data_IF_430181596984
#
_entry.id   IF_430181596984
#
_cell.length_a   1.000
_cell.length_b   1.000
_cell.length_c   1.000
_cell.angle_alpha   90.00
_cell.angle_beta   90.00
_cell.angle_gamma   90.00
#
_symmetry.space_group_name_H-M   'P 1'
#
loop_
_entity.id
_entity.type
_entity.pdbx_description
1 polymer ?
#
# COMPACT_ATOMS: atom_id res chain seq x y z
N UNK A 1 -6.39 -8.86 -22.87
CA UNK A 1 -7.46 -8.99 -22.66
C UNK A 1 -8.38 -7.68 -22.16
N UNK A 2 -9.51 -7.21 -22.50
CA UNK A 2 -9.97 -5.90 -21.97
C UNK A 2 -10.52 -6.29 -20.48
N UNK A 3 -10.85 -4.93 -19.47
CA UNK A 3 -10.86 -5.65 -18.17
C UNK A 3 -12.84 -5.52 -18.42
N UNK A 4 -13.77 -5.12 -19.38
CA UNK A 4 -14.84 -5.77 -19.51
C UNK A 4 -15.02 -7.27 -19.14
N UNK A 5 -14.15 -7.59 -20.58
CA UNK A 5 -14.43 -9.30 -20.70
C UNK A 5 -13.35 -9.92 -19.18
N UNK A 6 -13.21 -9.55 -17.97
CA UNK A 6 -12.29 -10.15 -17.38
C UNK A 6 -13.66 -10.03 -16.34
N UNK A 7 -14.24 -8.60 -15.90
CA UNK A 7 -15.11 -8.54 -14.91
C UNK A 7 -16.49 -9.50 -15.52
N UNK A 8 -16.66 -9.34 -16.53
CA UNK A 8 -18.32 -10.14 -17.15
C UNK A 8 -17.81 -11.59 -16.88
N UNK A 9 -16.78 -12.10 -16.75
CA UNK A 9 -16.13 -13.65 -16.69
C UNK A 9 -16.33 -14.19 -14.69
N UNK A 10 -15.93 -12.67 -14.45
CA UNK A 10 -15.97 -13.12 -13.17
C UNK A 10 -17.55 -12.44 -12.87
N UNK A 11 -18.17 -11.50 -13.44
CA UNK A 11 -19.40 -11.67 -12.90
C UNK A 11 -20.74 -12.97 -12.99
N UNK A 12 -20.25 -13.48 -13.76
CA UNK A 12 -21.10 -15.20 -14.46
C UNK A 12 -20.54 -16.38 -13.06
N UNK A 13 -19.36 -15.88 -12.56
CA UNK A 13 -19.35 -16.48 -11.04
C UNK A 13 -19.64 -16.06 -9.64
N UNK A 14 -20.56 -14.55 -9.95
CA UNK A 14 -21.29 -14.07 -8.87
C UNK A 14 -22.52 -14.88 -8.86
N UNK A 15 -23.47 -15.07 -10.34
CA UNK A 15 -24.37 -15.30 -10.79
C UNK A 15 -24.57 -17.08 -10.34
N UNK A 16 -23.83 -17.89 -10.01
CA UNK A 16 -23.70 -18.91 -10.09
C UNK A 16 -23.39 -19.19 -8.62
N UNK A 17 -23.43 -17.78 -7.85
CA UNK A 17 -23.24 -18.32 -6.48
C UNK A 17 -21.47 -18.50 -5.98
N UNK A 18 -20.87 -18.86 -6.59
CA UNK A 18 -19.31 -18.97 -6.55
C UNK A 18 -18.54 -18.47 -5.52
N UNK A 19 -18.69 -16.84 -5.98
CA UNK A 19 -18.35 -15.96 -5.49
C UNK A 19 -19.27 -14.86 -5.37
N UNK A 20 -19.14 -13.97 -3.93
CA UNK A 20 -20.61 -13.16 -3.78
C UNK A 20 -20.03 -11.40 -4.43
N UNK A 21 -18.33 -11.61 -4.36
CA UNK A 21 -18.21 -10.17 -4.48
C UNK A 21 -16.74 -10.15 -5.24
N UNK A 22 -16.50 -9.45 -6.05
CA UNK A 22 -15.90 -8.86 -7.53
C UNK A 22 -14.74 -7.97 -6.38
N UNK A 23 -13.27 -7.85 -6.33
CA UNK A 23 -12.41 -6.90 -6.60
C UNK A 23 -11.04 -6.73 -7.81
N UNK A 24 -10.52 -5.87 -7.95
CA UNK A 24 -9.37 -5.67 -8.90
C UNK A 24 -8.42 -5.15 -8.36
N UNK A 25 -6.30 -5.67 -8.87
CA UNK A 25 -5.74 -5.55 -8.19
C UNK A 25 -4.89 -4.99 -9.34
N UNK A 26 -4.16 -3.81 -8.71
CA UNK A 26 -3.05 -3.04 -9.34
C UNK A 26 -3.69 -2.32 -10.64
N UNK A 27 -4.77 -2.15 -11.10
CA UNK A 27 -5.10 -1.26 -12.33
C UNK A 27 -5.58 0.31 -12.13
N UNK A 28 -5.52 0.39 -13.26
CA UNK A 28 -5.65 2.26 -13.05
C UNK A 28 -7.30 2.42 -12.98
N UNK A 29 -7.11 3.98 -12.68
CA UNK A 29 -8.86 4.52 -12.71
C UNK A 29 -9.46 3.98 -13.63
N UNK A 30 -8.88 4.63 -14.49
CA UNK A 30 -9.38 4.00 -16.35
C UNK A 30 -10.19 2.19 -16.08
N UNK A 31 -9.35 1.65 -16.02
CA UNK A 31 -10.03 0.05 -15.87
C UNK A 31 -11.08 -0.10 -14.59
N UNK A 32 -10.65 0.45 -13.79
CA UNK A 32 -11.80 0.79 -12.17
C UNK A 32 -12.65 1.06 -12.84
N UNK A 33 -13.48 2.77 -13.45
CA UNK A 33 -14.59 2.92 -13.84
C UNK A 33 -15.00 2.14 -15.02
N UNK A 34 -14.30 1.53 -15.87
CA UNK A 34 -14.96 0.50 -17.27
C UNK A 34 -15.47 -0.83 -16.39
N UNK A 35 -14.46 -1.38 -15.56
CA UNK A 35 -14.97 -2.78 -15.10
C UNK A 35 -16.40 -2.39 -14.70
N UNK A 36 -16.52 -1.44 -13.47
CA UNK A 36 -17.24 -0.68 -12.48
C UNK A 36 -18.71 -0.75 -13.56
N UNK A 37 -18.91 -0.87 -15.04
CA UNK A 37 -19.80 -0.51 -15.60
C UNK A 37 -20.46 -2.33 -15.93
N UNK A 38 -19.63 -2.95 -15.77
CA UNK A 38 -19.75 -4.82 -16.42
C UNK A 38 -20.62 -5.02 -14.94
N UNK A 39 -19.72 -5.13 -13.97
CA UNK A 39 -20.26 -5.21 -12.32
C UNK A 39 -19.42 -4.64 -11.46
N UNK A 40 -20.90 -4.77 -10.35
CA UNK A 40 -19.84 -3.87 -9.31
C UNK A 40 -19.19 -4.47 -8.44
N UNK A 41 -18.09 -3.43 -8.09
CA UNK A 41 -16.61 -3.57 -7.76
C UNK A 41 -16.75 -3.62 -6.31
N UNK A 42 -16.21 -3.87 -5.46
CA UNK A 42 -15.90 -4.02 -4.00
C UNK A 42 -14.57 -3.39 -3.53
N UNK A 43 -13.87 -3.46 -3.94
CA UNK A 43 -12.35 -2.65 -3.76
C UNK A 43 -11.46 -3.00 -4.72
N UNK A 44 -9.77 -2.16 -4.66
CA UNK A 44 -9.44 -2.13 -4.81
C UNK A 44 -7.84 -2.86 -4.69
N UNK A 45 -6.95 -3.68 -4.57
CA UNK A 45 -6.22 -3.98 -4.00
C UNK A 45 -4.78 -3.74 -5.00
N UNK A 46 -4.18 -2.75 -4.15
CA UNK A 46 -2.74 -2.23 -4.54
C UNK A 46 -1.93 -1.65 -3.73
N UNK A 47 -0.85 -1.52 -3.99
CA UNK A 47 0.55 -1.03 -2.72
C UNK A 47 0.17 0.26 -2.56
N UNK A 48 0.32 0.29 -1.40
CA UNK A 48 0.13 1.80 -0.90
C UNK A 48 0.52 1.98 0.92
N UNK A 49 1.46 2.75 0.77
CA UNK A 49 2.45 2.95 1.97
C UNK A 49 3.03 4.05 1.74
N UNK A 50 3.61 4.48 3.22
CA UNK A 50 4.77 5.52 2.84
C UNK A 50 5.71 5.54 2.15
N UNK A 51 5.95 4.58 1.38
CA UNK A 51 7.48 4.68 0.49
C UNK A 51 6.73 4.51 -1.03
N UNK A 52 5.32 4.11 -1.15
CA UNK A 52 4.56 3.64 -2.29
C UNK A 52 3.12 4.62 -2.15
N UNK A 53 3.38 6.05 -3.08
CA UNK A 53 2.16 7.28 -2.39
C UNK A 53 1.95 6.93 -4.68
N UNK A 54 2.26 6.85 -5.17
CA UNK A 54 1.68 6.70 -6.85
C UNK A 54 -0.27 6.77 -7.07
N UNK A 55 -0.22 6.09 -5.97
CA UNK A 55 -1.85 6.10 -5.99
C UNK A 55 -3.13 7.83 -5.83
N UNK A 56 -1.90 8.38 -5.38
CA UNK A 56 -2.54 9.46 -4.75
C UNK A 56 -2.35 10.85 -6.21
N UNK A 57 -1.76 10.32 -7.23
CA UNK A 57 -1.68 11.22 -8.26
C UNK A 57 -1.53 10.57 -9.32
N UNK A 58 -1.98 9.59 -9.73
CA UNK A 58 -2.40 8.09 -10.74
C UNK A 58 -4.27 8.18 -10.75
N UNK A 59 -5.05 8.86 -9.40
CA UNK A 59 -6.35 9.08 -9.70
C UNK A 59 -7.26 7.69 -8.89
N UNK A 60 -6.05 6.46 -8.64
CA UNK A 60 -6.70 5.11 -7.94
C UNK A 60 -7.51 5.65 -6.78
N UNK A 61 -7.37 6.69 -6.58
CA UNK A 61 -7.86 7.12 -4.76
C UNK A 61 -9.45 7.71 -4.88
N UNK A 62 -9.30 8.78 -5.94
CA UNK A 62 -10.43 9.64 -6.29
C UNK A 62 -11.58 8.24 -7.34
N UNK A 63 -11.14 7.34 -7.91
CA UNK A 63 -11.68 6.37 -8.28
C UNK A 63 -12.61 5.63 -7.74
N UNK A 64 -11.92 5.34 -6.35
CA UNK A 64 -12.29 4.11 -5.40
C UNK A 64 -13.48 5.14 -4.97
N UNK A 65 -13.55 5.96 -4.26
CA UNK A 65 -14.44 7.33 -3.52
C UNK A 65 -15.02 7.30 -4.64
N UNK A 66 -15.34 7.87 -5.98
CA UNK A 66 -16.19 7.70 -6.99
C UNK A 66 -17.17 6.60 -6.63
N UNK A 67 -16.63 5.87 -6.76
CA UNK A 67 -17.11 3.95 -7.08
C UNK A 67 -17.81 3.58 -5.76
N UNK A 68 -17.55 3.88 -4.67
CA UNK A 68 -17.50 3.67 -3.32
C UNK A 68 -16.68 2.61 -3.10
N UNK A 69 -15.31 2.18 -3.95
CA UNK A 69 -14.79 1.43 -3.29
C UNK A 69 -13.96 1.04 -2.27
N UNK A 70 -13.85 0.11 -1.36
CA UNK A 70 -12.73 0.02 -0.70
C UNK A 70 -11.10 -0.35 -1.38
N UNK A 71 -10.16 0.61 -0.68
CA UNK A 71 -8.82 0.39 -1.30
C UNK A 71 -8.08 -0.71 0.00
N UNK A 72 -7.88 -2.13 -0.61
CA UNK A 72 -6.89 -2.93 0.30
C UNK A 72 -5.58 -2.66 0.09
N UNK A 73 -4.88 -1.86 1.24
CA UNK A 73 -3.52 -1.18 0.78
C UNK A 73 -2.64 -2.30 1.52
N UNK A 74 -1.71 -3.20 0.52
CA UNK A 74 -0.21 -4.13 0.43
C UNK A 74 0.40 -3.19 0.85
N UNK A 75 1.83 -4.04 1.18
CA UNK A 75 3.14 -3.91 0.98
C UNK A 75 3.31 -2.31 2.59
N UNK A 76 2.33 -2.17 3.58
CA UNK A 76 2.03 -1.28 4.05
C UNK A 76 3.24 -0.80 5.01
N UNK A 77 4.29 -2.06 5.19
CA UNK A 77 5.31 -2.28 6.01
C UNK A 77 6.48 -1.63 5.07
N UNK A 78 6.24 -1.20 3.82
CA UNK A 78 7.58 -1.38 2.97
C UNK A 78 8.55 -2.51 2.71
N UNK A 79 7.71 -3.98 2.68
CA UNK A 79 8.47 -5.52 2.75
C UNK A 79 9.57 -5.17 4.02
N UNK A 80 8.92 -4.90 4.90
CA UNK A 80 9.30 -4.64 6.08
C UNK A 80 10.41 -3.63 6.25
N UNK A 81 11.06 -2.76 5.36
CA UNK A 81 12.07 -1.65 5.68
C UNK A 81 10.97 -0.44 6.41
N UNK A 82 10.00 -0.92 6.99
CA UNK A 82 9.18 0.06 7.83
C UNK A 82 8.57 -0.93 8.69
N UNK A 83 9.38 -1.68 9.10
CA UNK A 83 9.80 -2.76 10.79
C UNK A 83 10.18 -2.52 11.23
N UNK A 84 10.22 -2.90 12.59
CA UNK A 84 11.13 -2.66 13.82
C UNK A 84 12.64 -2.80 13.27
N UNK A 85 12.85 -4.18 12.92
CA UNK A 85 14.16 -3.87 11.98
C UNK A 85 14.21 -3.88 10.78
N UNK A 86 15.14 -2.87 9.62
CA UNK A 86 14.81 -2.83 8.27
C UNK A 86 15.51 -4.03 7.91
N UNK A 87 15.06 -4.81 6.58
CA UNK A 87 16.18 -5.71 6.26
C UNK A 87 17.53 -5.37 5.69
N UNK A 88 18.36 -6.40 6.09
CA UNK A 88 19.79 -5.88 5.62
C UNK A 88 20.25 -6.86 4.58
N UNK A 89 20.56 -6.06 3.03
CA UNK A 89 21.12 -7.02 2.17
C UNK A 89 21.78 -7.89 1.96
N UNK A 90 22.71 -8.05 2.89
CA UNK A 90 23.79 -9.05 3.10
C UNK A 90 23.45 -10.25 4.06
N UNK A 91 22.37 -9.56 5.11
CA UNK A 91 21.41 -11.16 5.54
C UNK A 91 20.54 -11.92 4.83
N UNK A 92 20.33 -11.29 3.69
CA UNK A 92 18.87 -11.99 3.26
C UNK A 92 19.16 -13.14 2.36
N UNK A 93 18.43 -14.25 3.10
CA UNK A 93 18.49 -15.50 1.65
C UNK A 93 18.92 -15.25 0.33
N UNK A 94 19.35 -15.99 -0.19
CA UNK A 94 19.60 -16.04 -1.72
C UNK A 94 18.07 -15.68 -2.48
N UNK A 95 16.96 -16.70 -2.23
CA UNK A 95 16.24 -16.97 -2.74
C UNK A 95 15.14 -15.70 -2.11
N UNK A 96 15.59 -14.75 -1.14
CA UNK A 96 14.47 -13.74 -0.36
C UNK A 96 14.51 -12.76 -2.13
N UNK A 97 12.89 -12.35 -2.41
CA UNK A 97 12.56 -11.61 -3.71
C UNK A 97 12.84 -10.40 -3.45
N UNK A 98 13.24 -9.61 -2.22
CA UNK A 98 13.34 -8.60 -1.39
C UNK A 98 15.12 -8.05 -2.21
N UNK A 99 15.52 -9.24 -2.59
CA UNK A 99 17.30 -8.93 -3.02
C UNK A 99 16.87 -8.88 -5.09
N UNK A 100 15.41 -8.60 -5.57
CA UNK A 100 15.53 -8.20 -6.77
C UNK A 100 15.17 -6.81 -6.65
N UNK A 101 14.50 -6.27 -5.74
CA UNK A 101 13.73 -5.05 -5.70
C UNK A 101 14.47 -3.85 -5.18
N UNK A 102 14.48 -2.86 -5.91
CA UNK A 102 15.04 -1.39 -6.54
C UNK A 102 15.43 -1.03 -5.39
N UNK A 103 14.42 -0.81 -4.03
CA UNK A 103 14.44 -0.18 -2.96
C UNK A 103 15.25 -0.64 -2.17
N UNK A 104 15.72 -1.80 -1.76
CA UNK A 104 16.80 -2.69 -1.25
C UNK A 104 18.70 -2.47 -2.03
N UNK A 105 18.65 -2.53 -3.02
CA UNK A 105 20.16 -2.30 -3.59
C UNK A 105 20.70 -1.30 -2.65
N UNK A 106 22.02 -1.55 -2.79
CA UNK A 106 23.12 0.01 -1.68
C UNK A 106 23.47 1.26 -2.70
N UNK A 107 22.65 1.34 -3.62
CA UNK A 107 22.29 2.92 -4.22
C UNK A 107 21.32 3.51 -3.72
N UNK A 108 20.33 2.79 -3.04
CA UNK A 108 19.05 3.28 -2.85
C UNK A 108 18.39 3.03 -1.42
N UNK A 109 19.08 1.90 -0.63
CA UNK A 109 19.50 2.17 0.72
C UNK A 109 18.90 2.80 1.79
N UNK A 110 20.85 3.60 1.55
CA UNK A 110 20.52 4.70 2.82
C UNK A 110 19.82 5.53 2.10
N UNK A 111 18.98 6.30 1.37
CA UNK A 111 18.47 7.16 1.40
C UNK A 111 16.90 6.57 2.05
N UNK A 112 16.63 5.62 1.75
CA UNK A 112 15.39 4.93 2.34
C UNK A 112 15.63 4.63 3.96
N UNK A 113 16.41 4.07 4.29
CA UNK A 113 17.00 4.30 5.76
C UNK A 113 16.70 5.17 6.30
N UNK A 114 17.26 6.58 5.59
CA UNK A 114 17.53 8.31 6.38
C UNK A 114 15.75 8.17 6.56
N UNK A 115 14.77 8.03 5.64
CA UNK A 115 14.07 8.37 5.79
C UNK A 115 13.16 7.93 7.00
N UNK A 116 13.39 6.09 6.95
CA UNK A 116 12.92 5.66 7.92
C UNK A 116 12.93 6.25 9.75
N UNK A 117 14.26 6.28 9.48
CA UNK A 117 14.84 7.24 10.88
C UNK A 117 14.13 8.60 11.20
N UNK A 118 13.86 8.91 10.23
CA UNK A 118 12.91 10.45 10.58
C UNK A 118 11.34 9.99 10.64
N UNK A 119 10.72 9.13 10.22
CA UNK A 119 9.28 8.68 10.78
C UNK A 119 9.77 7.93 12.06
N UNK A 120 10.54 7.13 12.25
CA UNK A 120 11.36 6.56 13.75
C UNK A 120 10.58 7.59 14.59
N UNK A 121 11.22 8.97 14.61
CA UNK A 121 11.22 9.73 15.67
C UNK A 121 9.46 10.68 15.81
N UNK A 122 8.93 10.79 14.36
CA UNK A 122 7.35 10.91 14.59
C UNK A 122 6.69 9.68 15.18
N UNK A 123 6.61 8.17 15.09
CA UNK A 123 6.08 7.24 15.88
C UNK A 123 6.68 7.24 17.56
N UNK A 124 7.82 8.01 17.61
CA UNK A 124 8.16 7.47 19.25
C UNK A 124 7.13 8.77 19.84
N UNK A 125 6.92 10.14 19.32
CA UNK A 125 6.08 11.14 19.60
C UNK A 125 4.27 10.66 19.84
N UNK A 126 4.16 9.41 18.97
CA UNK A 126 3.04 9.20 19.04
C UNK A 126 3.01 8.32 20.21
N UNK A 127 3.65 7.80 20.81
CA UNK A 127 3.76 6.35 21.85
C UNK A 127 3.75 4.57 20.50
N UNK A 128 4.10 4.98 19.46
CA UNK A 128 3.92 4.30 18.61
C UNK A 128 4.95 3.23 18.16
N UNK A 129 5.53 2.28 17.59
CA UNK A 129 6.37 1.85 16.70
C UNK A 129 5.99 1.85 15.34
N UNK A 130 7.37 2.32 14.59
CA UNK A 130 7.34 2.30 13.06
C UNK A 130 6.28 1.53 12.73
N UNK A 131 6.35 0.31 12.40
CA UNK A 131 5.38 -1.04 11.90
C UNK A 131 3.88 0.18 12.24
N UNK A 132 3.70 0.74 13.56
CA UNK A 132 2.51 1.06 13.97
C UNK A 132 2.01 2.13 13.15
N UNK A 133 2.84 3.39 12.95
CA UNK A 133 2.64 4.38 12.74
C UNK A 133 2.68 4.45 11.05
N UNK A 134 3.26 3.00 9.88
CA UNK A 134 3.03 2.83 8.96
C UNK A 134 2.17 1.90 8.35
N UNK A 135 1.30 1.53 9.16
CA UNK A 135 -0.23 0.75 9.38
C UNK A 135 -1.30 1.72 9.73
N UNK A 136 -0.94 2.90 10.57
CA UNK A 136 -2.26 4.08 10.69
C UNK A 136 -2.00 4.71 9.59
N UNK A 137 -1.00 5.41 8.72
CA UNK A 137 -1.15 6.25 7.90
C UNK A 137 -1.76 6.08 6.77
N UNK A 138 -1.98 5.23 6.23
CA UNK A 138 -3.10 4.48 4.97
C UNK A 138 -4.77 5.29 5.59
N UNK A 139 -4.93 5.01 6.37
CA UNK A 139 -5.76 4.77 7.25
C UNK A 139 -6.57 6.39 7.24
N UNK A 140 -5.19 6.93 8.05
CA UNK A 140 -5.70 8.66 7.99
C UNK A 140 -5.42 9.46 6.55
N UNK A 141 -4.76 8.76 5.56
CA UNK A 141 -4.82 9.73 4.07
C UNK A 141 -6.11 8.98 3.31
N UNK A 142 -6.72 7.65 4.22
CA UNK A 142 -8.25 7.55 3.51
C UNK A 142 -9.00 8.45 3.88
N UNK A 143 -9.03 8.70 5.71
CA UNK A 143 -9.57 9.67 6.36
C UNK A 143 -9.78 11.27 5.26
N UNK A 144 -8.71 11.56 5.21
CA UNK A 144 -8.42 12.69 4.35
C UNK A 144 -8.68 13.18 3.18
N UNK A 145 -8.40 11.75 2.38
CA UNK A 145 -9.35 11.70 1.08
C UNK A 145 -10.67 11.49 0.99
N UNK A 146 -11.49 11.22 2.08
CA UNK A 146 -12.90 10.94 2.29
C UNK A 146 -13.26 9.38 1.28
N UNK A 147 -11.70 8.34 1.45
CA UNK A 147 -12.12 6.88 0.51
C UNK A 147 -11.94 6.20 2.11
N UNK A 148 -12.29 5.39 1.23
CA UNK A 148 -12.14 4.16 2.86
C UNK A 148 -10.59 3.29 2.49
N UNK A 149 -9.69 3.08 2.81
CA UNK A 149 -8.44 2.20 2.61
C UNK A 149 -8.18 1.18 4.30
N UNK A 150 -8.02 0.11 3.73
CA UNK A 150 -7.84 -1.00 4.79
C UNK A 150 -6.44 -1.40 4.22
N UNK A 151 -5.60 -1.25 5.48
CA UNK A 151 -4.30 -1.49 5.39
C UNK A 151 -4.52 -3.37 5.73
N UNK A 152 -3.57 -4.12 4.90
CA UNK A 152 -3.60 -5.46 5.14
C UNK A 152 -1.86 -5.67 5.63
N UNK A 153 -1.32 -5.51 6.89
CA UNK A 153 -0.12 -5.84 6.77
C UNK A 153 0.19 -7.39 7.29
N UNK A 154 1.25 -8.14 6.31
CA UNK A 154 1.98 -9.55 6.90
C UNK A 154 2.47 -9.28 8.42
N UNK A 155 1.82 -10.75 9.20
CA UNK A 155 2.00 -11.23 10.13
C UNK A 155 2.39 -12.65 10.20
N UNK A 156 4.10 -13.16 10.80
CA UNK A 156 4.30 -14.62 11.04
C UNK A 156 4.39 -14.50 12.74
N UNK A 157 4.10 -13.87 12.97
CA UNK A 157 3.84 -14.28 14.75
C UNK A 157 2.39 -13.50 15.33
N UNK A 158 2.07 -14.47 16.82
CA UNK A 158 1.11 -13.45 17.20
C UNK A 158 1.34 -12.00 17.66
N UNK A 159 2.49 -12.31 18.37
CA UNK A 159 3.57 -10.57 18.95
C UNK A 159 2.96 -9.60 17.60
N UNK A 160 3.44 -10.11 16.38
CA UNK A 160 3.60 -9.06 15.23
C UNK A 160 1.84 -9.01 14.57
N UNK A 161 1.15 -9.72 14.69
CA UNK A 161 -0.31 -9.96 14.68
C UNK A 161 -0.72 -8.53 15.31
N UNK A 162 -0.77 -8.50 17.01
CA UNK A 162 -1.45 -7.67 17.90
C UNK A 162 -0.65 -6.52 17.82
N UNK A 163 0.47 -6.52 17.57
CA UNK A 163 1.14 -5.07 16.74
C UNK A 163 0.32 -4.07 16.18
N UNK A 164 0.18 -5.25 14.73
CA UNK A 164 -0.59 -4.52 13.49
C UNK A 164 -1.41 -4.05 13.96
N UNK A 165 -2.46 -4.85 14.36
CA UNK A 165 -3.98 -4.67 14.86
C UNK A 165 -4.26 -3.25 16.20
N UNK A 166 -3.25 -3.18 17.16
CA UNK A 166 -2.83 -1.96 17.96
C UNK A 166 -2.77 -0.47 16.65
N UNK A 167 -2.63 -0.68 15.27
CA UNK A 167 -2.16 0.29 14.96
C UNK A 167 -3.73 1.46 14.60
N UNK A 168 -4.49 0.52 14.68
CA UNK A 168 -6.06 1.14 14.26
C UNK A 168 -6.46 1.85 15.51
N UNK A 169 -5.95 2.13 16.53
CA UNK A 169 -6.02 3.07 17.84
C UNK A 169 -5.17 4.16 17.71
N UNK A 170 -4.46 4.43 16.93
CA UNK A 170 -2.78 5.54 16.12
C UNK A 170 -4.13 6.86 15.58
N UNK A 171 -4.41 7.95 16.02
CA UNK A 171 -4.99 8.61 15.69
C UNK A 171 -3.90 9.71 15.31
N UNK A 172 -3.56 9.95 13.93
CA UNK A 172 -3.10 11.01 13.41
C UNK A 172 -3.39 12.34 13.13
N UNK A 173 -2.99 13.68 13.67
CA UNK A 173 -3.77 15.14 13.25
C UNK A 173 -3.08 15.74 11.83
N UNK A 174 -3.60 16.33 11.46
CA UNK A 174 -3.60 17.21 10.16
C UNK A 174 -1.92 17.41 10.24
N UNK A 175 -1.65 17.92 11.78
CA UNK A 175 -0.16 18.46 11.67
C UNK A 175 0.64 17.88 11.59
N UNK A 176 0.64 16.39 12.16
CA UNK A 176 1.02 14.78 12.03
C UNK A 176 1.59 14.53 10.54
N UNK A 177 0.56 14.62 9.83
CA UNK A 177 0.26 14.21 8.74
C UNK A 177 1.35 14.87 7.32
N UNK A 178 1.17 16.58 7.72
CA UNK A 178 1.68 17.11 7.36
C UNK A 178 3.25 17.20 7.36
N UNK A 179 3.85 17.10 8.54
CA UNK A 179 5.02 16.54 8.87
C UNK A 179 5.66 14.87 8.19
N UNK A 180 4.57 14.18 8.02
CA UNK A 180 5.12 12.90 7.34
C UNK A 180 5.46 13.43 6.21
N UNK A 181 4.48 14.05 5.53
CA UNK A 181 4.71 14.78 4.23
C UNK A 181 5.56 15.34 3.68
N UNK A 182 6.53 16.05 4.76
CA UNK A 182 7.42 16.98 4.33
C UNK A 182 9.10 15.92 4.73
N UNK A 183 8.64 14.60 5.57
CA UNK A 183 9.73 13.39 5.34
C UNK A 183 9.74 13.18 4.26
N UNK A 184 8.42 12.60 3.85
CA UNK A 184 8.47 11.72 2.51
C UNK A 184 7.47 12.09 1.68
N UNK A 185 7.46 13.57 1.04
CA UNK A 185 7.02 13.58 -0.53
C UNK A 185 7.02 12.51 -1.21
N UNK A 186 6.05 12.80 -2.16
CA UNK A 186 5.75 11.89 -3.22
C UNK A 186 7.31 11.70 -4.05
N UNK A 187 7.35 10.46 -4.20
CA UNK A 187 8.60 9.87 -5.29
C UNK A 187 10.10 10.24 -4.04
N UNK A 188 10.07 10.24 -2.71
CA UNK A 188 11.17 10.92 -1.67
C UNK A 188 12.12 8.65 -1.54
N UNK A 189 10.97 8.15 -1.52
CA UNK A 189 11.46 6.62 -1.73
C UNK A 189 12.43 6.24 -2.86
N UNK A 190 13.79 5.76 -2.58
CA UNK A 190 14.58 5.53 -3.55
C UNK A 190 14.29 4.34 -4.01
N UNK A 191 14.22 4.28 -5.75
CA UNK A 191 14.22 2.67 -6.22
C UNK A 191 12.49 2.65 -6.63
N UNK A 192 12.56 1.60 -7.74
CA UNK A 192 11.05 1.34 -8.15
C UNK A 192 10.41 0.09 -6.73
N UNK A 193 9.00 0.04 -6.84
CA UNK A 193 8.67 -0.84 -6.66
C UNK A 193 8.85 -2.49 -6.94
N UNK A 194 9.09 -2.58 -8.30
CA UNK A 194 9.16 -3.51 -9.12
C UNK A 194 10.79 -3.45 -9.96
N UNK A 195 11.67 -4.54 -10.45
CA UNK A 195 12.43 -4.01 -11.34
C UNK A 195 11.52 -3.63 -12.66
N UNK A 196 12.48 -2.65 -13.31
CA UNK A 196 11.73 -1.52 -14.46
C UNK A 196 10.85 -2.47 -15.56
N UNK A 197 11.66 -3.59 -15.81
CA UNK A 197 11.06 -4.54 -16.75
C UNK A 197 9.72 -5.61 -15.92
N UNK A 198 9.24 -5.07 -14.93
CA UNK A 198 8.26 -5.68 -14.17
C UNK A 198 7.11 -4.10 -14.18
N UNK A 199 7.33 -3.27 -13.81
CA UNK A 199 6.69 -1.83 -13.53
C UNK A 199 5.69 -1.42 -14.44
N UNK A 200 5.38 -2.17 -15.67
CA UNK A 200 3.98 -2.51 -16.64
C UNK A 200 3.06 -3.23 -16.62
N UNK A 201 3.43 -4.32 -15.74
CA UNK A 201 2.29 -5.10 -14.45
C UNK A 201 1.23 -4.02 -13.28
N UNK A 202 1.70 -3.08 -13.54
CA UNK A 202 1.37 -2.08 -12.61
C UNK A 202 0.90 -0.76 -12.32
N UNK A 203 -0.95 -0.27 -12.53
CA UNK A 203 -1.40 0.39 -13.02
C UNK A 203 -2.44 0.27 -14.57
N UNK A 204 -2.59 -0.70 -14.61
CA UNK A 204 -3.07 -1.27 -15.74
C UNK A 204 -4.49 -1.24 -15.98
#
# INVERSE_FOLDING_TARGET
>A
MPIEESVGGMAELVKEGKTRFISLSECSAESLRRGSVVHPLVSLQMEYSLFSRDAEEQGQIDACKELGMTIMAYAVLGRGMLSAQAPKMEEMPPDDIRAQLPRFHSANVENNLRLRSALEAVAHRKNATLAQLAIAWPMAQGSRAGAFIVPIPGAKSRKHLEENVRAARIVLTTDDLAEIDRIVPHGAASGTRYPIGQMHRVNL
#
